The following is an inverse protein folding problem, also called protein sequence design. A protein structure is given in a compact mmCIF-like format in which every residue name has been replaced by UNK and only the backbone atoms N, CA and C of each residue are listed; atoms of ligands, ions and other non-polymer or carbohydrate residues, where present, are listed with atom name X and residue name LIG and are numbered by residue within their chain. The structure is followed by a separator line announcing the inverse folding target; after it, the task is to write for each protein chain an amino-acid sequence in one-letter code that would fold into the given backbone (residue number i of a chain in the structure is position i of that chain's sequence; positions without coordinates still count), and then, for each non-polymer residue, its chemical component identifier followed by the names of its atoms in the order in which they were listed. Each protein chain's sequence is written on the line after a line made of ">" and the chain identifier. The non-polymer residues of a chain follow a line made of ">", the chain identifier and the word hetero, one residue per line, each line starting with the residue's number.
data_IF_610272635513
#
_entry.id   IF_610272635513
#
_cell.length_a   1.000
_cell.length_b   1.000
_cell.length_c   1.000
_cell.angle_alpha   90.00
_cell.angle_beta   90.00
_cell.angle_gamma   90.00
#
_symmetry.space_group_name_H-M   'P 1'
#
loop_
_entity.id
_entity.type
_entity.pdbx_description
1 polymer ?
#
# COMPACT_ATOMS: atom_id res chain seq x y z
N UNK A 1 34.24 -19.42 -0.41
CA UNK A 1 32.83 -20.00 -0.74
C UNK A 1 32.15 -19.99 0.10
N UNK A 2 31.92 -20.61 1.30
CA UNK A 2 30.83 -20.06 1.98
C UNK A 2 30.18 -18.64 2.71
N UNK A 3 31.10 -17.77 2.14
CA UNK A 3 30.99 -15.78 2.29
C UNK A 3 29.79 -15.36 0.92
N UNK A 4 30.31 -16.11 0.07
CA UNK A 4 29.87 -15.66 -1.69
C UNK A 4 28.46 -16.34 -1.58
N UNK A 5 28.01 -17.67 -0.85
CA UNK A 5 27.11 -18.19 -0.56
C UNK A 5 25.41 -17.40 -0.02
N UNK A 6 26.38 -16.87 1.23
CA UNK A 6 25.56 -15.83 1.52
C UNK A 6 25.22 -14.63 0.87
N UNK A 7 26.10 -13.74 0.86
CA UNK A 7 25.42 -12.66 -0.37
C UNK A 7 24.48 -13.05 -1.34
N UNK A 8 24.67 -14.32 -1.66
CA UNK A 8 24.14 -14.75 -2.84
C UNK A 8 22.61 -15.00 -2.39
N UNK A 9 22.53 -15.73 -1.47
CA UNK A 9 21.32 -16.01 -1.13
C UNK A 9 20.64 -14.86 -0.24
N UNK A 10 21.08 -13.64 0.42
CA UNK A 10 20.87 -12.32 0.88
C UNK A 10 20.35 -11.85 -0.46
N UNK A 11 20.64 -11.55 -1.40
CA UNK A 11 20.57 -10.81 -3.04
C UNK A 11 19.18 -11.26 -3.20
N UNK A 12 18.94 -13.02 -3.62
CA UNK A 12 17.63 -13.72 -3.79
C UNK A 12 16.93 -13.16 -2.52
N UNK A 13 16.94 -13.09 -1.46
CA UNK A 13 15.94 -12.62 -0.95
C UNK A 13 15.27 -11.19 -0.95
N UNK A 14 16.40 -11.02 -0.84
CA UNK A 14 15.64 -9.22 -1.52
C UNK A 14 15.36 -9.04 -2.71
N UNK A 15 15.84 -10.02 -3.49
CA UNK A 15 14.70 -9.83 -4.86
C UNK A 15 13.55 -10.54 -4.99
N UNK A 16 13.54 -11.25 -4.55
CA UNK A 16 11.89 -11.88 -4.14
C UNK A 16 11.11 -10.85 -3.05
N UNK A 17 11.66 -10.11 -2.26
CA UNK A 17 10.82 -9.54 -1.09
C UNK A 17 10.17 -8.20 -2.35
N UNK A 18 11.20 -7.23 -3.09
CA UNK A 18 10.98 -6.43 -4.15
C UNK A 18 9.45 -6.86 -4.60
N UNK A 19 9.98 -8.13 -5.58
CA UNK A 19 8.94 -8.36 -6.20
C UNK A 19 7.65 -8.90 -5.72
N UNK A 20 7.37 -9.26 -4.35
CA UNK A 20 6.60 -9.27 -3.31
C UNK A 20 5.78 -7.67 -3.15
N UNK A 21 6.88 -6.66 -3.05
CA UNK A 21 6.11 -5.27 -2.92
C UNK A 21 6.04 -4.69 -4.00
N UNK A 22 6.58 -4.96 -5.26
CA UNK A 22 5.51 -4.45 -6.29
C UNK A 22 4.16 -4.98 -6.69
N UNK A 23 4.05 -6.63 -6.16
CA UNK A 23 2.65 -7.08 -6.82
C UNK A 23 1.73 -6.50 -5.74
N UNK A 24 1.81 -6.42 -4.31
CA UNK A 24 1.19 -6.04 -2.97
C UNK A 24 0.86 -4.26 -3.59
N UNK A 25 1.84 -3.42 -3.86
CA UNK A 25 1.46 -2.04 -4.47
C UNK A 25 0.34 -2.12 -5.97
N UNK A 26 0.99 -3.10 -6.33
CA UNK A 26 -0.07 -2.92 -7.88
C UNK A 26 -1.84 -3.61 -7.64
N UNK A 27 -1.70 -4.76 -6.66
CA UNK A 27 -2.63 -5.09 -5.94
C UNK A 27 -3.17 -4.38 -4.84
N UNK A 28 -2.32 -2.71 -4.35
CA UNK A 28 -3.45 -2.30 -3.27
C UNK A 28 -3.99 -0.94 -4.13
N UNK A 29 -3.12 -0.42 -5.21
CA UNK A 29 -3.69 0.55 -6.83
C UNK A 29 -4.57 0.09 -7.34
N UNK A 30 -5.07 -1.53 -7.59
CA UNK A 30 -5.92 -2.29 -8.42
C UNK A 30 -7.46 -2.08 -7.76
N UNK A 31 -7.45 -1.90 -5.71
CA UNK A 31 -8.43 -1.93 -5.21
C UNK A 31 -8.76 -0.30 -5.09
N UNK A 32 -8.02 0.65 -5.46
CA UNK A 32 -8.20 2.06 -5.32
C UNK A 32 -9.08 2.70 -6.55
N UNK A 33 -10.16 2.37 -6.69
CA UNK A 33 -10.85 2.85 -7.57
C UNK A 33 -11.22 3.90 -7.32
N UNK A 34 -10.88 4.89 -8.19
CA UNK A 34 -11.31 6.51 -7.78
C UNK A 34 -12.62 6.79 -8.33
N UNK A 35 -13.24 6.94 -7.12
CA UNK A 35 -15.01 7.37 -7.48
C UNK A 35 -14.87 8.97 -6.49
N UNK A 36 -15.69 9.74 -7.83
CA UNK A 36 -16.12 11.11 -7.01
C UNK A 36 -17.19 10.92 -5.75
N UNK A 37 -16.49 11.36 -5.01
CA UNK A 37 -16.97 12.03 -3.19
C UNK A 37 -18.61 12.41 -3.69
N UNK A 38 -19.42 12.04 -3.05
CA UNK A 38 -20.75 12.50 -3.14
C UNK A 38 -20.82 14.08 -2.41
N UNK A 39 -19.93 14.31 -1.06
CA UNK A 39 -20.19 14.89 -0.10
C UNK A 39 -19.22 15.92 -1.04
N UNK A 40 -17.84 16.46 -1.30
CA UNK A 40 -17.25 17.11 -1.85
C UNK A 40 -16.97 17.57 -3.23
N UNK A 41 -17.43 16.36 -3.94
CA UNK A 41 -17.66 16.16 -5.44
C UNK A 41 -15.90 16.03 -6.18
N UNK A 42 -14.65 15.67 -5.38
CA UNK A 42 -13.47 15.54 -6.11
C UNK A 42 -13.52 14.44 -6.25
N UNK A 43 -12.82 13.57 -6.51
CA UNK A 43 -11.99 12.33 -6.84
C UNK A 43 -11.45 11.85 -5.53
N UNK A 44 -11.91 10.87 -4.85
CA UNK A 44 -11.39 10.03 -4.27
C UNK A 44 -10.92 8.63 -3.75
N UNK A 45 -10.10 7.92 -3.45
CA UNK A 45 -10.04 6.39 -3.35
C UNK A 45 -10.92 6.01 -2.68
N UNK A 46 -11.75 5.36 -3.25
CA UNK A 46 -13.30 4.13 -2.84
C UNK A 46 -13.99 5.13 -2.71
N UNK A 47 -13.95 6.75 -2.90
CA UNK A 47 -15.42 7.77 -2.86
C UNK A 47 -15.57 8.25 -1.23
N UNK A 48 -14.61 8.01 -0.12
CA UNK A 48 -14.63 8.33 0.78
C UNK A 48 -13.99 9.50 1.21
N UNK A 49 -14.54 10.65 1.64
CA UNK A 49 -14.01 12.09 2.32
C UNK A 49 -13.87 11.81 3.69
N UNK A 50 -12.82 12.05 4.28
CA UNK A 50 -12.95 12.29 5.95
C UNK A 50 -13.12 13.93 5.56
N UNK A 51 -14.51 14.08 6.26
CA UNK A 51 -14.31 15.64 6.99
C UNK A 51 -13.34 15.87 7.83
N UNK A 52 -12.47 17.04 7.37
CA UNK A 52 -11.65 17.92 8.34
C UNK A 52 -11.97 17.75 9.93
N UNK A 53 -13.48 17.17 10.40
CA UNK A 53 -13.46 17.12 12.17
C UNK A 53 -13.53 15.93 12.97
N UNK A 54 -13.23 14.78 12.08
CA UNK A 54 -13.16 13.59 12.70
C UNK A 54 -11.41 12.59 12.64
N UNK A 55 -10.52 13.69 13.02
CA UNK A 55 -9.48 12.96 12.92
C UNK A 55 -8.75 12.48 14.29
N UNK A 56 -9.79 12.32 15.65
CA UNK A 56 -9.49 12.03 16.41
C UNK A 56 -10.06 11.08 17.50
N UNK A 57 -11.44 10.09 17.20
CA UNK A 57 -12.26 9.55 17.73
C UNK A 57 -12.16 7.99 17.57
N UNK A 58 -12.14 7.13 16.32
CA UNK A 58 -12.03 6.25 15.64
C UNK A 58 -11.05 5.07 15.98
N UNK A 59 -10.15 5.53 15.79
CA UNK A 59 -8.83 4.76 16.21
C UNK A 59 -8.34 4.13 18.03
N UNK A 60 -9.41 3.84 18.81
CA UNK A 60 -8.93 3.38 19.95
C UNK A 60 -10.15 2.31 20.61
N UNK A 61 -10.40 1.54 19.80
CA UNK A 61 -10.74 0.25 20.45
C UNK A 61 -10.21 -1.26 19.87
#
# INVERSE_FOLDING_TARGET
>A
MLQLDKETAYQKETDLLKRKLEKATLEAEVNKVQEVCDFCLENHPNGYCIPEGILEEEQAK
#
